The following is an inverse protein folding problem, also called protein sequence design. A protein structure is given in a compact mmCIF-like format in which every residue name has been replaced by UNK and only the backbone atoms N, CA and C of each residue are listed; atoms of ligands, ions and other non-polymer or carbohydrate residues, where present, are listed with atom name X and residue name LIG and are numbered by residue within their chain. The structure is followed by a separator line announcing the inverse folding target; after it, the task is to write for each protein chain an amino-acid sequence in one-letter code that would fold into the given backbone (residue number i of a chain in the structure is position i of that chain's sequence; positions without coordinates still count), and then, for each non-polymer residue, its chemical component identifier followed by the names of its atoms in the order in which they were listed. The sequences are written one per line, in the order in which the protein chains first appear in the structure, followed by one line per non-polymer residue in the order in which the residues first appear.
data_IF_228701716455
#
_entry.id   IF_228701716455
#
_cell.length_a   1.000
_cell.length_b   1.000
_cell.length_c   1.000
_cell.angle_alpha   90.00
_cell.angle_beta   90.00
_cell.angle_gamma   90.00
#
_symmetry.space_group_name_H-M   'P 1'
#
loop_
_entity.id
_entity.type
_entity.pdbx_description
1 polymer ?
#
# COMPACT_ATOMS: atom_id res chain seq x y z
N UNK A 1 -1.52 -5.30 -9.04
CA UNK A 1 -3.47 -5.03 -9.08
C UNK A 1 -3.27 -4.90 -7.77
N UNK A 2 -4.95 -4.68 -7.52
CA UNK A 2 -5.51 -4.34 -6.39
C UNK A 2 -6.84 -5.05 -6.88
N UNK A 3 -7.20 -5.28 -6.27
CA UNK A 3 -9.17 -6.73 -6.29
C UNK A 3 -9.53 -6.13 -4.67
N UNK A 4 -11.02 -5.04 -4.71
CA UNK A 4 -11.16 -5.05 -3.61
C UNK A 4 -13.15 -6.01 -4.61
N UNK A 5 -12.67 -7.24 -3.60
CA UNK A 5 -14.08 -7.97 -3.61
C UNK A 5 -15.28 -7.50 -2.76
N UNK A 6 -15.20 -6.41 -1.93
CA UNK A 6 -16.18 -5.91 -1.03
C UNK A 6 -17.31 -5.21 -2.04
N UNK A 7 -18.76 -4.93 -1.89
CA UNK A 7 -19.38 -4.26 -2.43
C UNK A 7 -19.30 -3.08 -1.80
N UNK A 8 -18.73 -2.40 -1.40
CA UNK A 8 -18.08 -1.17 -0.84
C UNK A 8 -16.88 -0.74 -1.17
N UNK A 9 -16.41 0.37 -1.35
CA UNK A 9 -14.96 1.35 -1.53
C UNK A 9 -14.25 1.33 -0.37
N UNK A 10 -13.01 1.63 -0.24
CA UNK A 10 -11.88 1.29 0.40
C UNK A 10 -11.36 3.06 0.16
N UNK A 11 -10.76 3.33 1.25
CA UNK A 11 -10.49 4.61 1.20
C UNK A 11 -9.37 5.09 1.68
N UNK A 12 -7.83 5.98 1.88
CA UNK A 12 -6.53 6.31 2.13
C UNK A 12 -6.17 4.90 1.44
N UNK A 13 -6.24 5.21 0.45
CA UNK A 13 -5.41 3.67 0.21
C UNK A 13 -4.06 3.83 -0.04
N UNK A 14 -2.64 3.17 0.58
CA UNK A 14 -1.61 3.31 0.38
C UNK A 14 -0.73 1.62 -0.15
N UNK A 15 -0.29 1.93 -0.97
CA UNK A 15 0.34 0.64 -1.78
C UNK A 15 1.79 0.79 -1.71
N UNK A 16 2.72 -0.40 -1.04
CA UNK A 16 4.10 0.20 -0.74
C UNK A 16 4.48 -1.13 -1.16
N UNK A 17 5.87 -1.04 -2.31
CA UNK A 17 6.77 -2.03 -1.79
C UNK A 17 7.64 -2.31 -0.93
N UNK A 18 7.23 -3.30 -0.37
CA UNK A 18 8.51 -4.14 0.55
C UNK A 18 9.65 -5.26 -0.15
N UNK A 19 10.20 -5.10 0.39
CA UNK A 19 11.46 -6.28 0.09
C UNK A 19 11.79 -7.24 1.34
N UNK A 20 11.46 -8.64 0.92
CA UNK A 20 11.46 -9.66 1.64
C UNK A 20 13.15 -10.33 1.57
N UNK A 21 13.76 -10.19 2.27
CA UNK A 21 14.93 -10.98 2.60
C UNK A 21 14.89 -12.39 3.64
N UNK A 22 16.33 -13.44 4.04
CA UNK A 22 16.23 -14.52 3.88
C UNK A 22 16.09 -14.14 5.71
N UNK A 23 16.15 -12.70 6.61
CA UNK A 23 15.84 -12.90 7.92
C UNK A 23 14.30 -12.24 8.15
N UNK A 24 13.35 -12.29 6.91
CA UNK A 24 12.14 -11.42 6.96
C UNK A 24 11.72 -10.87 6.31
N UNK A 25 10.35 -9.64 6.01
CA UNK A 25 9.72 -9.23 5.34
C UNK A 25 10.07 -7.57 6.05
N UNK A 26 10.55 -6.75 5.65
CA UNK A 26 10.23 -5.53 5.92
C UNK A 26 9.19 -5.12 6.15
N UNK A 27 8.80 -4.03 7.00
CA UNK A 27 7.25 -3.26 7.02
C UNK A 27 7.49 -2.45 6.51
N UNK A 28 6.27 -1.60 5.30
CA UNK A 28 6.62 -0.53 4.99
C UNK A 28 6.07 0.85 5.80
N UNK A 29 6.10 1.00 6.86
CA UNK A 29 6.22 1.48 8.53
C UNK A 29 7.65 2.10 8.50
N UNK A 30 8.77 1.09 8.05
CA UNK A 30 10.10 1.17 8.56
C UNK A 30 10.87 1.98 7.12
N UNK A 31 10.14 2.52 6.23
CA UNK A 31 10.62 3.23 4.91
C UNK A 31 10.23 4.26 4.84
N UNK A 32 11.13 5.44 4.74
CA UNK A 32 10.80 7.02 4.40
C UNK A 32 9.26 7.22 4.23
N UNK A 33 8.80 8.26 4.84
CA UNK A 33 7.50 8.50 4.14
C UNK A 33 7.60 9.18 2.57
N UNK A 34 8.64 9.56 2.08
CA UNK A 34 8.33 9.72 0.82
C UNK A 34 8.72 8.87 -0.48
N UNK A 35 9.11 7.70 0.19
CA UNK A 35 9.51 6.31 -0.49
C UNK A 35 9.19 6.18 -1.62
N UNK A 36 9.77 6.15 -3.12
CA UNK A 36 9.62 5.81 -4.10
C UNK A 36 8.77 4.96 -4.80
N UNK A 37 9.02 4.05 -4.10
CA UNK A 37 8.06 2.54 -4.76
C UNK A 37 6.64 2.57 -3.71
N UNK A 38 5.95 4.08 -3.90
CA UNK A 38 4.56 3.61 -2.98
C UNK A 38 3.75 3.88 -3.64
N UNK A 39 2.71 4.33 -3.65
CA UNK A 39 1.10 4.98 -4.19
C UNK A 39 0.58 5.23 -3.40
N UNK A 40 -0.15 6.40 -3.84
CA UNK A 40 -1.32 6.88 -2.35
C UNK A 40 -2.47 7.06 -3.65
N UNK A 41 -3.25 6.47 -2.75
CA UNK A 41 -4.41 6.45 -3.63
C UNK A 41 -6.07 6.86 -3.12
N UNK A 42 -6.32 7.95 -3.24
CA UNK A 42 -7.76 8.34 -2.08
C UNK A 42 -8.76 7.33 -2.25
N UNK A 43 -9.39 6.64 -3.04
CA UNK A 43 -10.33 5.58 -3.29
C UNK A 43 -10.26 4.36 -4.23
N UNK A 44 -10.66 3.29 -3.99
CA UNK A 44 -10.39 2.33 -4.18
C UNK A 44 -11.75 1.75 -4.32
N UNK A 45 -12.87 1.51 -5.89
CA UNK A 45 -14.32 0.90 -5.77
C UNK A 45 -14.18 -0.70 -6.00
N UNK A 46 -14.93 -1.04 -5.55
CA UNK A 46 -15.62 -2.34 -5.87
C UNK A 46 -15.20 -2.81 -7.26
N UNK A 47 -14.14 -3.90 -7.07
CA UNK A 47 -13.71 -4.86 -8.63
C UNK A 47 -12.29 -4.65 -8.94
N UNK A 48 -11.67 -4.69 -10.17
CA UNK A 48 -9.94 -4.94 -10.09
C UNK A 48 -9.56 -3.55 -11.12
N UNK A 49 -8.75 -3.45 -10.41
CA UNK A 49 -8.01 -2.55 -10.57
C UNK A 49 -6.43 -2.25 -10.97
N UNK A 50 -5.30 -1.43 -11.42
CA UNK A 50 -4.10 -1.34 -11.84
C UNK A 50 -3.36 -0.07 -11.54
N UNK A 51 -2.83 0.04 -11.00
CA UNK A 51 -1.37 0.91 -10.28
C UNK A 51 -0.22 0.58 -10.93
N UNK A 52 0.28 1.67 -11.40
CA UNK A 52 1.49 1.09 -12.03
C UNK A 52 2.62 1.89 -10.94
N UNK A 53 3.76 1.03 -10.88
CA UNK A 53 5.14 1.30 -10.08
C UNK A 53 6.37 1.66 -10.75
N UNK A 54 6.73 2.31 -11.31
CA UNK A 54 8.00 1.93 -11.54
C UNK A 54 9.39 1.65 -10.88
N UNK A 55 9.57 0.17 -11.12
CA UNK A 55 10.55 -0.37 -10.44
C UNK A 55 11.74 0.26 -10.87
N UNK A 56 12.49 1.10 -11.79
CA UNK A 56 13.46 1.71 -12.36
C UNK A 56 14.57 2.11 -10.81
N UNK A 57 15.49 1.36 -11.18
CA UNK A 57 16.60 1.57 -9.77
C UNK A 57 16.48 0.36 -8.68
N UNK A 58 15.39 -0.41 -8.72
CA UNK A 58 15.12 -1.48 -7.81
C UNK A 58 16.00 -2.31 -7.91
N UNK A 59 16.99 -2.35 -7.51
CA UNK A 59 18.12 -3.51 -7.87
C UNK A 59 19.13 -3.88 -6.60
N UNK A 60 19.32 -4.87 -6.38
CA UNK A 60 19.78 -5.62 -5.48
C UNK A 60 20.08 -7.33 -5.21
N UNK A 61 20.92 -8.02 -4.97
CA UNK A 61 20.98 -9.39 -4.88
C UNK A 61 20.14 -9.81 -3.89
N UNK A 62 19.26 -11.05 -4.24
CA UNK A 62 18.08 -11.57 -2.92
C UNK A 62 16.92 -10.52 -2.67
N UNK A 63 16.91 -9.42 -3.28
CA UNK A 63 15.37 -8.33 -2.73
C UNK A 63 15.00 -9.14 -3.49
N UNK A 64 13.37 -9.10 -2.93
CA UNK A 64 12.31 -9.63 -3.18
C UNK A 64 11.15 -9.24 -3.07
N UNK A 65 10.42 -8.28 -4.15
CA UNK A 65 9.71 -7.53 -3.81
C UNK A 65 8.60 -8.14 -3.56
N UNK A 66 7.78 -7.64 -2.36
CA UNK A 66 6.68 -7.90 -1.81
C UNK A 66 5.17 -6.61 -1.85
N UNK A 67 4.18 -6.75 -1.79
CA UNK A 67 3.50 -5.47 -2.03
C UNK A 67 2.44 -5.79 -0.38
N UNK A 68 2.56 -4.49 -0.28
CA UNK A 68 2.02 -4.17 1.41
C UNK A 68 1.17 -3.14 1.07
N UNK A 69 -0.28 -3.71 1.52
CA UNK A 69 -1.28 -2.44 1.47
C UNK A 69 -2.25 -1.87 2.55
N UNK A 70 -2.29 -1.23 2.90
CA UNK A 70 -3.14 -0.36 4.22
C UNK A 70 -4.23 0.88 3.49
N UNK A 71 -5.33 0.67 4.12
CA UNK A 71 -6.58 1.37 3.47
C UNK A 71 -7.35 0.86 4.78
N UNK A 72 -8.43 2.11 4.87
CA UNK A 72 -9.64 2.50 5.54
C UNK A 72 -10.60 1.79 4.36
N UNK A 73 -11.65 0.73 5.49
CA UNK A 73 -12.70 0.33 4.81
C UNK A 73 -14.23 1.10 5.35
N UNK A 74 -14.61 0.48 4.81
CA UNK A 74 -15.91 1.77 4.40
C UNK A 74 -16.70 1.75 5.86
N UNK A 75 -16.20 1.18 7.24
CA UNK A 75 -16.44 1.21 8.24
C UNK A 75 -16.19 2.24 9.46
N UNK A 76 -15.04 2.85 8.35
CA UNK A 76 -13.73 3.82 8.77
C UNK A 76 -12.67 3.09 9.63
N UNK A 77 -12.69 1.39 9.81
CA UNK A 77 -11.55 1.18 10.04
C UNK A 77 -10.11 0.73 9.39
N UNK A 78 -9.25 1.43 9.79
CA UNK A 78 -7.78 0.59 9.29
C UNK A 78 -7.26 -0.28 9.28
N UNK A 79 -6.74 -0.57 8.27
CA UNK A 79 -6.26 -2.15 7.86
C UNK A 79 -4.66 -2.04 7.07
N UNK A 80 -4.01 -3.25 7.24
CA UNK A 80 -2.50 -3.21 6.90
C UNK A 80 -2.78 -4.70 5.98
N UNK A 81 -2.95 -4.77 4.95
CA UNK A 81 -1.91 -6.58 4.60
C UNK A 81 -1.19 -6.49 4.23
N UNK A 82 -0.25 -6.85 5.00
CA UNK A 82 1.65 -7.30 4.93
C UNK A 82 1.56 -8.10 3.86
N UNK A 83 3.01 -7.62 3.34
CA UNK A 83 3.57 -8.06 2.16
C UNK A 83 3.74 -9.68 2.48
N UNK A 84 4.12 -10.58 3.41
CA UNK A 84 3.41 -11.66 4.01
C UNK A 84 2.20 -12.52 4.12
N UNK A 85 1.24 -11.10 3.45
CA UNK A 85 -0.16 -11.73 3.24
C UNK A 85 -1.04 -11.60 4.78
N UNK A 86 -0.42 -11.46 5.58
CA UNK A 86 -0.69 -11.09 7.35
C UNK A 86 -2.19 -9.96 7.06
N UNK A 87 -3.13 -9.88 7.78
CA UNK A 87 -3.61 -8.96 7.94
C UNK A 87 -3.88 -8.36 9.29
N UNK A 88 -3.77 -7.20 9.44
CA UNK A 88 -2.76 -6.32 10.65
C UNK A 88 -4.37 -5.32 10.84
N UNK A 89 -5.19 -5.09 12.00
CA UNK A 89 -5.78 -3.77 12.86
C UNK A 89 -4.52 -2.43 12.68
N UNK A 90 -4.84 -1.20 11.91
CA UNK A 90 -3.93 -0.40 12.76
C UNK A 90 -5.10 0.77 13.32
N UNK A 91 -4.56 1.52 14.62
CA UNK A 91 -4.78 2.60 15.62
C UNK A 91 -4.96 3.72 14.50
N UNK A 92 -4.41 3.34 13.61
CA UNK A 92 -4.31 5.06 12.77
C UNK A 92 -4.87 5.32 11.57
N UNK A 93 -4.98 6.04 10.50
CA UNK A 93 -5.15 6.05 9.25
C UNK A 93 -4.10 5.74 8.08
N UNK A 94 -4.11 5.11 7.04
CA UNK A 94 -2.69 4.93 6.72
C UNK A 94 -2.09 5.96 6.36
N UNK A 95 -2.67 7.42 5.95
CA UNK A 95 -1.67 8.29 5.86
C UNK A 95 -1.13 8.60 6.79
N UNK A 96 -1.41 8.67 8.01
CA UNK A 96 -0.82 9.02 9.63
C UNK A 96 0.10 7.95 10.03
N UNK A 97 -0.30 6.68 9.32
CA UNK A 97 0.38 5.45 9.66
C UNK A 97 2.02 5.37 8.97
N UNK A 98 1.91 5.75 8.07
CA UNK A 98 2.71 6.37 7.13
C UNK A 98 3.57 7.69 6.73
N UNK A 99 3.17 8.39 7.96
CA UNK A 99 3.48 9.79 8.39
C UNK A 99 4.06 10.62 7.01
N UNK A 100 2.74 10.02 5.98
CA UNK A 100 2.84 11.13 4.59
C UNK A 100 2.81 12.56 5.32
N UNK A 101 3.31 13.01 4.43
CA UNK A 101 3.48 14.70 4.37
C UNK A 101 1.92 15.40 3.83
N UNK A 102 1.96 16.79 4.53
CA UNK A 102 0.50 17.04 3.95
C UNK A 102 1.19 18.36 3.25
N UNK A 103 0.54 18.71 2.17
CA UNK A 103 -0.98 18.56 1.36
C UNK A 103 -0.54 16.97 0.61
N UNK A 104 -1.48 16.09 1.00
CA UNK A 104 -1.37 14.76 -0.09
C UNK A 104 -1.10 14.99 -1.72
N UNK A 105 -0.58 14.67 -2.46
CA UNK A 105 -0.96 14.20 -4.07
C UNK A 105 -1.11 12.97 -3.71
N UNK A 106 -2.47 12.58 -4.88
CA UNK A 106 -2.76 11.47 -5.16
C UNK A 106 -2.54 10.54 -6.47
N UNK A 107 -2.37 9.58 -6.51
CA UNK A 107 -1.47 8.56 -7.57
C UNK A 107 -2.98 8.49 -8.57
N UNK A 108 -2.82 8.16 -9.78
CA UNK A 108 -4.11 7.85 -10.58
C UNK A 108 -4.25 6.03 -10.64
N UNK A 109 -5.56 5.82 -9.85
CA UNK A 109 -5.70 4.17 -10.74
C UNK A 109 -6.50 4.16 -11.93
N UNK A 110 -6.42 3.16 -12.48
CA UNK A 110 -6.85 2.73 -13.54
C UNK A 110 -7.79 1.50 -13.73
N UNK A 111 -8.96 1.39 -13.62
CA UNK A 111 -10.00 -0.15 -13.95
C UNK A 111 -9.16 -1.21 -14.89
N UNK A 112 -9.45 -2.13 -14.23
CA UNK A 112 -8.48 -3.57 -15.29
C UNK A 112 -9.51 -4.23 -16.34
#
# INVERSE_FOLDING_TARGET
MIRNDSDLPVYEVVATIVVTHVAGCCKGEDLEPSYQYRKILDLIPPGLHSVAIDMGGFYGMHRHPLVEIAFVCAKGKSWVRRGDGALDELDASPFNYYELGLPIDYDSVAPY
#
